data_IF_161027863445
#
_entry.id   IF_161027863445
#
_cell.length_a   1.000
_cell.length_b   1.000
_cell.length_c   1.000
_cell.angle_alpha   90.00
_cell.angle_beta   90.00
_cell.angle_gamma   90.00
#
_symmetry.space_group_name_H-M   'P 1'
#
loop_
_entity.id
_entity.type
_entity.pdbx_description
1 polymer ?
#
# COMPACT_ATOMS: atom_id res chain seq x y z
N UNK A 1 23.54 -42.56 13.96
CA UNK A 1 22.60 -42.00 12.74
C UNK A 1 22.44 -40.81 12.97
N UNK A 2 22.54 -40.16 11.80
CA UNK A 2 21.86 -38.61 11.79
C UNK A 2 20.63 -38.64 11.18
N UNK A 3 19.65 -38.45 11.81
CA UNK A 3 18.02 -38.01 11.34
C UNK A 3 18.23 -36.96 10.50
N UNK A 4 17.64 -36.82 9.41
CA UNK A 4 17.90 -35.20 8.30
C UNK A 4 16.82 -34.95 8.79
N UNK A 5 16.61 -34.14 9.35
CA UNK A 5 15.03 -33.24 9.84
C UNK A 5 14.90 -33.15 8.59
N UNK A 6 13.81 -33.29 7.81
CA UNK A 6 13.56 -32.50 6.76
C UNK A 6 12.57 -31.22 6.70
N UNK A 7 13.81 -30.19 6.69
CA UNK A 7 13.22 -29.20 6.54
C UNK A 7 12.58 -28.58 5.53
N UNK A 8 11.44 -28.78 5.70
CA UNK A 8 10.03 -28.36 5.23
C UNK A 8 9.20 -27.62 6.15
N UNK A 9 9.10 -26.34 5.79
CA UNK A 9 8.97 -25.08 6.83
C UNK A 9 7.30 -25.34 6.93
N UNK A 10 7.02 -25.34 7.81
CA UNK A 10 4.97 -25.39 7.51
C UNK A 10 4.97 -24.24 7.03
N UNK A 11 3.74 -24.84 5.56
CA UNK A 11 2.96 -24.13 4.96
C UNK A 11 2.25 -23.36 5.50
N UNK A 12 1.14 -22.37 5.45
CA UNK A 12 0.47 -21.66 5.73
C UNK A 12 -0.86 -22.36 5.40
N UNK A 13 -1.39 -22.69 6.50
CA UNK A 13 -2.55 -23.52 6.72
C UNK A 13 -4.17 -23.45 5.63
N UNK A 14 -3.53 -22.32 4.90
CA UNK A 14 -4.71 -21.72 3.89
C UNK A 14 -5.42 -22.89 2.87
N UNK A 15 -6.19 -23.90 3.31
CA UNK A 15 -6.82 -25.03 2.71
C UNK A 15 -7.56 -24.38 1.13
N UNK A 16 -7.52 -25.01 0.12
CA UNK A 16 -7.40 -24.89 -1.08
C UNK A 16 -9.13 -23.98 -1.43
N UNK A 17 -10.17 -24.61 -0.59
CA UNK A 17 -11.52 -24.18 -0.71
C UNK A 17 -11.40 -22.90 -0.11
N UNK A 18 -10.66 -22.51 0.95
CA UNK A 18 -10.17 -21.39 1.48
C UNK A 18 -10.36 -20.37 0.51
N UNK A 19 -8.96 -20.60 -0.14
CA UNK A 19 -8.48 -20.24 -0.95
C UNK A 19 -9.50 -19.67 -2.69
N UNK A 20 -10.62 -21.04 -2.75
CA UNK A 20 -11.14 -20.44 -3.70
C UNK A 20 -12.39 -19.93 -3.10
N UNK A 21 -12.88 -19.93 -2.20
CA UNK A 21 -13.92 -18.93 -1.62
C UNK A 21 -13.82 -17.51 -1.16
N UNK A 22 -12.25 -17.35 -1.00
CA UNK A 22 -12.34 -15.95 -0.95
C UNK A 22 -11.81 -15.36 -2.49
N UNK A 23 -10.90 -16.13 -3.38
CA UNK A 23 -11.30 -15.77 -4.91
C UNK A 23 -12.28 -15.66 -5.33
N UNK A 24 -13.60 -16.09 -5.20
CA UNK A 24 -14.73 -15.92 -5.96
C UNK A 24 -15.43 -14.99 -4.95
N UNK A 25 -15.52 -14.78 -3.89
CA UNK A 25 -15.71 -13.44 -2.97
C UNK A 25 -15.29 -12.20 -4.13
N UNK A 26 -13.95 -12.29 -3.93
CA UNK A 26 -13.23 -10.89 -4.63
C UNK A 26 -13.69 -10.54 -5.95
N UNK A 27 -14.04 -11.76 -7.23
CA UNK A 27 -14.64 -11.61 -8.23
C UNK A 27 -15.86 -11.75 -8.30
N UNK A 28 -16.57 -12.01 -7.72
CA UNK A 28 -18.55 -11.40 -7.14
C UNK A 28 -18.47 -10.17 -6.86
N UNK A 29 -17.59 -9.23 -6.17
CA UNK A 29 -18.01 -8.29 -5.93
C UNK A 29 -17.00 -7.58 -7.29
N UNK A 30 -15.88 -7.49 -7.63
CA UNK A 30 -15.58 -7.10 -8.97
C UNK A 30 -17.29 -7.02 -10.19
N UNK A 31 -17.28 -7.87 -10.21
CA UNK A 31 -18.89 -8.56 -11.35
C UNK A 31 -19.82 -7.95 -10.87
N UNK A 32 -20.31 -7.69 -9.88
CA UNK A 32 -21.18 -6.69 -9.16
C UNK A 32 -20.85 -5.11 -9.85
N UNK A 33 -19.25 -4.54 -10.03
CA UNK A 33 -19.27 -3.56 -10.12
C UNK A 33 -19.17 -3.11 -11.28
N UNK A 34 -18.72 -3.78 -11.66
CA UNK A 34 -18.36 -3.76 -13.70
C UNK A 34 -19.05 -4.59 -14.57
N UNK A 35 -19.98 -5.31 -13.99
CA UNK A 35 -20.75 -6.67 -14.90
C UNK A 35 -20.21 -7.65 -15.71
N UNK A 36 -20.97 -9.07 -15.59
CA UNK A 36 -20.47 -9.94 -16.06
C UNK A 36 -19.77 -10.01 -17.21
N UNK A 37 -20.12 -9.05 -18.25
CA UNK A 37 -19.56 -9.21 -19.70
C UNK A 37 -18.32 -8.47 -19.84
N UNK A 38 -18.04 -7.20 -18.69
CA UNK A 38 -16.84 -6.19 -18.85
C UNK A 38 -15.72 -7.04 -18.26
N UNK A 39 -16.26 -7.82 -16.90
CA UNK A 39 -15.09 -8.33 -15.91
C UNK A 39 -15.08 -9.61 -16.70
N UNK A 40 -15.49 -10.34 -17.69
CA UNK A 40 -15.22 -11.54 -18.27
C UNK A 40 -14.28 -11.22 -19.42
N UNK A 41 -14.31 -9.62 -20.37
CA UNK A 41 -13.47 -9.22 -20.88
C UNK A 41 -12.14 -9.21 -20.77
N UNK A 42 -12.19 -8.05 -19.34
CA UNK A 42 -10.84 -8.03 -18.75
C UNK A 42 -10.21 -9.31 -18.27
N UNK A 43 -10.49 -10.26 -18.08
CA UNK A 43 -9.60 -11.21 -17.75
C UNK A 43 -9.94 -11.95 -18.78
N UNK A 44 -9.98 -11.95 -19.80
CA UNK A 44 -9.80 -12.50 -21.17
C UNK A 44 -10.63 -13.72 -21.19
N UNK A 45 -11.24 -13.81 -21.10
CA UNK A 45 -11.98 -14.86 -21.20
C UNK A 45 -13.65 -14.68 -21.72
N UNK A 46 -14.47 -15.77 -22.14
CA UNK A 46 -15.91 -15.55 -22.57
C UNK A 46 -16.70 -15.61 -21.27
N UNK A 47 -18.03 -14.81 -21.29
CA UNK A 47 -19.19 -14.78 -20.21
C UNK A 47 -19.59 -15.97 -19.71
N UNK A 48 -19.54 -17.18 -20.41
CA UNK A 48 -19.47 -18.40 -20.23
C UNK A 48 -18.48 -18.83 -19.08
N UNK A 49 -17.42 -19.06 -20.03
CA UNK A 49 -16.07 -19.05 -18.85
C UNK A 49 -16.10 -18.54 -17.49
N UNK A 50 -16.47 -17.20 -17.62
CA UNK A 50 -16.70 -16.57 -16.26
C UNK A 50 -18.03 -17.05 -15.36
N UNK A 51 -18.87 -17.50 -15.62
CA UNK A 51 -19.57 -18.19 -14.85
C UNK A 51 -19.45 -19.80 -14.51
N UNK A 52 -19.12 -20.32 -15.27
CA UNK A 52 -18.33 -22.36 -14.81
C UNK A 52 -17.27 -21.54 -13.88
N UNK A 53 -16.37 -20.79 -13.90
CA UNK A 53 -15.37 -19.90 -12.64
C UNK A 53 -16.18 -19.92 -11.42
N UNK A 54 -17.24 -19.31 -11.61
CA UNK A 54 -18.33 -19.10 -10.44
C UNK A 54 -18.69 -20.35 -10.17
N UNK A 55 -18.78 -21.31 -10.74
CA UNK A 55 -19.38 -22.89 -10.59
C UNK A 55 -18.35 -23.73 -9.78
N UNK A 56 -16.98 -23.15 -9.53
CA UNK A 56 -16.23 -23.76 -9.19
C UNK A 56 -15.06 -24.54 -9.95
N UNK A 57 -14.91 -24.08 -11.33
CA UNK A 57 -13.60 -23.90 -12.48
C UNK A 57 -12.37 -22.65 -12.00
N UNK A 58 -11.40 -23.70 -11.55
CA UNK A 58 -9.93 -22.35 -11.48
C UNK A 58 -9.61 -21.82 -12.58
N UNK A 59 -9.43 -20.35 -12.19
CA UNK A 59 -9.15 -19.57 -13.76
C UNK A 59 -7.32 -19.53 -13.65
N UNK A 60 -6.66 -19.36 -14.77
CA UNK A 60 -5.40 -19.27 -15.62
C UNK A 60 -5.20 -18.46 -14.16
N UNK A 61 -3.71 -18.46 -13.29
CA UNK A 61 -3.50 -17.18 -12.58
C UNK A 61 -3.46 -15.74 -13.32
N UNK A 62 -3.00 -15.22 -14.64
CA UNK A 62 -3.13 -14.36 -15.13
C UNK A 62 -4.13 -14.01 -15.44
N UNK A 63 -5.70 -14.19 -15.10
CA UNK A 63 -6.72 -13.81 -15.19
C UNK A 63 -6.83 -13.23 -14.24
N UNK A 64 -6.72 -13.71 -13.18
CA UNK A 64 -6.82 -13.26 -11.50
C UNK A 64 -6.24 -11.81 -11.59
N UNK A 65 -4.71 -11.52 -12.20
CA UNK A 65 -4.49 -10.60 -12.01
C UNK A 65 -4.79 -9.25 -12.48
N UNK A 66 -5.42 -9.83 -14.34
CA UNK A 66 -6.48 -9.46 -15.34
C UNK A 66 -7.54 -8.55 -14.53
N UNK A 67 -7.94 -9.27 -13.27
CA UNK A 67 -8.99 -8.52 -12.36
C UNK A 67 -8.82 -7.56 -12.08
N UNK A 68 -7.49 -7.05 -11.44
CA UNK A 68 -7.59 -6.05 -10.56
C UNK A 68 -7.54 -4.68 -11.77
N UNK A 69 -7.69 -4.88 -13.18
CA UNK A 69 -8.03 -4.02 -14.40
C UNK A 69 -9.31 -3.54 -14.41
N UNK A 70 -10.63 -4.63 -13.77
CA UNK A 70 -11.57 -3.96 -13.32
C UNK A 70 -11.96 -3.87 -11.76
N UNK A 71 -11.07 -3.93 -11.06
CA UNK A 71 -11.54 -3.94 -9.90
C UNK A 71 -10.36 -3.99 -9.08
N UNK A 72 -9.48 -2.72 -8.46
CA UNK A 72 -8.49 -3.25 -7.71
C UNK A 72 -8.33 -3.45 -6.44
N UNK A 73 -9.25 -3.64 -6.31
CA UNK A 73 -9.98 -4.97 -5.13
C UNK A 73 -9.86 -5.96 -4.80
N UNK A 74 -10.21 -6.42 -6.54
CA UNK A 74 -11.02 -8.04 -6.73
C UNK A 74 -9.71 -9.09 -5.72
N UNK A 75 -8.58 -9.03 -5.28
CA UNK A 75 -7.86 -10.16 -4.67
C UNK A 75 -7.46 -9.25 -3.34
N UNK A 76 -7.97 -8.94 -2.81
CA UNK A 76 -8.27 -8.31 -1.50
C UNK A 76 -8.89 -9.88 -0.51
N UNK A 77 -9.45 -10.05 -0.63
CA UNK A 77 -9.86 -11.18 -0.05
C UNK A 77 -8.86 -12.46 -0.07
N UNK A 78 -8.27 -12.56 -0.89
CA UNK A 78 -7.22 -13.56 -0.99
C UNK A 78 -5.56 -13.66 -0.17
N UNK A 79 -5.50 -11.69 -0.32
CA UNK A 79 -5.02 -10.88 0.60
C UNK A 79 -4.88 -10.70 1.59
N UNK A 80 -6.02 -10.98 2.39
CA UNK A 80 -6.49 -11.08 3.79
C UNK A 80 -6.41 -12.53 4.28
N UNK A 81 -6.64 -13.52 4.10
CA UNK A 81 -6.53 -14.77 4.13
C UNK A 81 -4.98 -15.36 4.57
N UNK A 82 -3.84 -14.33 3.47
CA UNK A 82 -2.63 -14.83 4.33
C UNK A 82 -1.76 -13.38 4.63
N UNK A 83 -2.50 -12.70 5.70
CA UNK A 83 -2.42 -11.00 5.98
C UNK A 83 -1.37 -9.98 5.36
N UNK A 84 -2.40 -10.34 4.06
CA UNK A 84 -0.97 -9.53 2.77
C UNK A 84 -1.67 -8.41 2.58
N UNK A 85 -1.63 -7.60 1.58
CA UNK A 85 -2.17 -6.19 0.75
C UNK A 85 -1.73 -6.24 -0.75
N UNK A 86 -2.65 -6.04 -1.32
CA UNK A 86 -2.73 -5.75 -2.71
C UNK A 86 -2.44 -4.00 -2.70
N UNK A 87 -0.96 -3.50 -3.52
CA UNK A 87 -1.31 -2.19 -3.52
C UNK A 87 -0.53 -1.93 -4.88
N UNK A 88 -0.73 -1.01 -5.92
CA UNK A 88 0.20 -0.71 -6.72
C UNK A 88 1.36 -0.18 -6.51
N UNK A 89 2.36 -0.54 -7.51
CA UNK A 89 3.76 -0.52 -6.90
C UNK A 89 4.40 1.26 -6.93
N UNK A 90 3.21 1.97 -7.76
CA UNK A 90 3.38 3.98 -7.54
C UNK A 90 1.96 4.36 -6.07
N UNK A 91 1.38 3.28 -5.50
CA UNK A 91 0.39 3.61 -4.55
C UNK A 91 1.32 4.36 -3.36
N UNK A 92 0.88 6.12 -3.56
CA UNK A 92 1.42 6.81 -2.22
C UNK A 92 0.38 6.33 -1.25
N UNK A 93 0.73 5.47 -0.19
CA UNK A 93 0.30 5.12 0.65
C UNK A 93 -0.46 6.28 1.33
N UNK A 94 -1.76 6.44 1.34
CA UNK A 94 -2.63 7.81 1.62
C UNK A 94 -1.82 7.84 3.90
N UNK A 95 -2.06 6.48 3.84
CA UNK A 95 -1.63 5.73 5.50
C UNK A 95 -0.69 6.21 6.02
N UNK A 96 0.86 6.74 5.09
CA UNK A 96 1.66 8.12 6.14
C UNK A 96 1.28 8.97 6.44
N UNK A 97 0.78 8.32 7.93
CA UNK A 97 0.21 9.85 8.97
C UNK A 97 1.59 10.81 8.70
N UNK A 98 1.10 12.39 8.96
CA UNK A 98 1.45 13.14 8.29
C UNK A 98 3.08 13.18 9.38
N UNK A 99 2.48 12.87 10.74
CA UNK A 99 3.94 12.21 11.27
C UNK A 99 5.03 11.23 11.21
N UNK A 100 4.35 10.05 9.74
CA UNK A 100 6.03 9.37 9.66
C UNK A 100 6.08 10.24 8.57
N UNK A 101 5.44 10.85 8.10
CA UNK A 101 6.42 11.26 6.77
C UNK A 101 7.40 12.61 7.81
N UNK A 102 6.61 13.51 8.34
CA UNK A 102 7.11 14.25 9.61
C UNK A 102 8.86 13.56 10.01
N UNK A 103 8.28 12.42 10.59
CA UNK A 103 9.15 12.16 11.18
C UNK A 103 10.59 11.44 10.39
N UNK A 104 10.46 11.16 9.10
CA UNK A 104 11.31 10.74 8.62
C UNK A 104 12.21 11.81 7.84
N UNK A 105 11.16 12.43 7.10
CA UNK A 105 12.48 14.12 7.18
C UNK A 105 12.77 14.92 7.64
N UNK A 106 12.35 14.37 9.57
CA UNK A 106 13.53 14.95 10.15
C UNK A 106 14.38 14.18 10.61
N UNK A 107 13.87 12.92 11.09
CA UNK A 107 15.72 11.77 10.77
C UNK A 107 16.47 12.46 9.70
N UNK A 108 16.08 12.35 8.76
CA UNK A 108 17.27 12.91 7.49
C UNK A 108 17.83 14.27 7.64
N UNK A 109 17.25 15.06 8.29
CA UNK A 109 17.71 16.67 8.66
C UNK A 109 18.39 16.44 9.71
N UNK A 110 18.18 15.50 10.63
CA UNK A 110 19.71 14.95 11.93
C UNK A 110 20.77 14.59 11.28
N UNK A 111 20.64 13.15 10.87
CA UNK A 111 21.55 13.09 9.70
C UNK A 111 22.51 13.56 9.34
N UNK A 112 21.61 14.91 8.33
CA UNK A 112 22.93 15.69 7.75
C UNK A 112 23.17 16.73 8.96
N UNK A 113 22.87 16.96 10.02
CA UNK A 113 22.88 18.36 10.80
C UNK A 113 23.86 17.45 12.44
N UNK A 114 24.21 16.63 11.78
CA UNK A 114 25.22 15.58 13.36
C UNK A 114 25.97 15.77 12.93
N UNK A 115 27.10 16.22 13.43
CA UNK A 115 28.51 16.94 14.00
C UNK A 115 29.36 15.44 13.12
N UNK A 116 29.38 14.39 13.73
CA UNK A 116 29.99 13.05 13.26
C UNK A 116 29.27 12.26 12.03
N UNK A 117 28.14 12.98 11.10
CA UNK A 117 28.06 12.65 9.53
C UNK A 117 28.72 12.59 9.15
N UNK A 118 28.94 11.49 8.33
CA UNK A 118 29.60 11.72 6.62
C UNK A 118 29.03 12.39 5.48
N UNK A 119 28.16 13.18 5.85
CA UNK A 119 26.97 14.30 4.97
C UNK A 119 27.68 15.52 5.74
N UNK A 120 27.71 15.60 7.12
CA UNK A 120 27.99 17.52 7.35
C UNK A 120 29.25 17.59 7.29
N UNK A 121 30.36 16.84 6.86
CA UNK A 121 31.85 17.00 6.27
C UNK A 121 31.87 18.36 4.97
N UNK A 122 30.47 17.44 4.18
CA UNK A 122 30.53 17.85 2.82
C UNK A 122 29.45 18.94 1.93
N UNK A 123 28.85 19.38 2.84
CA UNK A 123 27.69 20.04 2.37
C UNK A 123 28.13 21.24 2.08
N UNK A 124 28.50 21.54 0.92
CA UNK A 124 28.83 23.10 -0.24
C UNK A 124 27.87 24.06 0.11
N UNK A 125 28.21 25.18 0.17
CA UNK A 125 27.63 26.48 0.26
C UNK A 125 26.61 26.66 -1.08
N UNK A 126 27.09 25.83 -2.26
CA UNK A 126 26.22 26.09 -3.32
C UNK A 126 24.75 25.05 -2.97
N UNK A 127 25.14 24.18 -2.63
CA UNK A 127 24.26 23.27 -2.05
C UNK A 127 22.67 23.55 -1.43
N UNK A 128 23.23 24.68 -0.07
CA UNK A 128 22.39 25.44 1.10
C UNK A 128 21.76 26.52 0.05
N UNK A 129 22.38 27.43 -0.97
CA UNK A 129 21.89 28.38 -1.77
C UNK A 129 20.58 27.75 -2.91
N UNK A 130 21.09 26.45 -3.73
CA UNK A 130 19.96 25.84 -4.63
C UNK A 130 19.08 25.21 -3.61
N UNK A 131 19.28 24.71 -2.39
CA UNK A 131 18.25 24.45 -1.26
C UNK A 131 16.93 25.41 -0.80
N UNK A 132 17.63 26.53 -0.90
CA UNK A 132 17.13 28.00 -0.38
C UNK A 132 15.33 27.89 -0.52
N UNK A 133 14.99 27.93 -1.33
CA UNK A 133 14.03 28.22 -1.75
C UNK A 133 12.78 26.85 -1.36
N UNK A 134 13.11 25.70 -1.45
CA UNK A 134 12.79 24.29 -0.59
C UNK A 134 12.61 24.68 0.51
N UNK A 135 13.55 25.35 1.37
CA UNK A 135 13.90 24.82 3.11
C UNK A 135 12.53 26.36 2.96
N UNK A 136 12.42 27.50 2.52
CA UNK A 136 11.76 28.21 3.15
C UNK A 136 9.78 28.18 2.67
N UNK A 137 9.86 27.11 2.00
CA UNK A 137 8.61 27.01 1.74
C UNK A 137 8.30 25.89 2.87
N UNK A 138 9.26 25.08 3.14
CA UNK A 138 8.93 24.02 4.15
C UNK A 138 8.53 25.14 5.54
N UNK A 139 9.58 26.20 6.14
CA UNK A 139 9.32 26.56 6.82
C UNK A 139 7.90 27.18 7.16
N UNK A 140 7.86 27.90 5.79
CA UNK A 140 6.38 28.58 5.57
C UNK A 140 5.11 27.41 6.26
N UNK A 141 5.15 26.56 5.40
CA UNK A 141 3.71 25.28 5.70
C UNK A 141 4.18 25.16 7.18
N UNK A 142 5.25 24.53 7.82
CA UNK A 142 5.05 23.80 9.00
C UNK A 142 4.92 25.12 10.34
N UNK A 143 5.33 26.27 10.06
CA UNK A 143 5.03 27.30 10.70
C UNK A 143 3.28 27.30 10.94
N UNK A 144 2.28 27.16 10.03
CA UNK A 144 0.75 27.51 9.18
C UNK A 144 0.94 26.42 10.47
N UNK A 145 1.19 25.01 10.20
CA UNK A 145 0.74 23.60 10.57
C UNK A 145 0.65 24.24 12.19
N UNK A 146 1.64 24.76 12.91
CA UNK A 146 2.18 25.23 14.17
C UNK A 146 0.93 25.94 15.26
N UNK A 147 0.60 26.98 13.88
CA UNK A 147 -0.17 28.20 14.30
C UNK A 147 -1.51 27.51 14.40
N UNK A 148 -1.83 26.37 13.63
CA UNK A 148 -2.87 25.49 13.44
C UNK A 148 -2.99 24.75 14.63
N UNK A 149 -2.08 23.82 15.32
CA UNK A 149 -1.81 23.31 16.69
C UNK A 149 -2.61 24.26 17.40
N UNK A 150 -1.72 25.37 18.01
CA UNK A 150 -2.25 26.26 18.98
C UNK A 150 -3.69 26.77 18.94
N UNK A 151 -4.20 27.05 17.74
CA UNK A 151 -5.38 27.66 17.63
C UNK A 151 -6.82 26.28 17.86
N UNK A 152 -6.12 25.61 17.83
CA UNK A 152 -6.95 23.94 18.15
C UNK A 152 -7.11 23.69 19.45
N UNK A 153 -5.93 23.92 20.32
CA UNK A 153 -5.21 24.05 21.87
C UNK A 153 -5.68 25.18 22.73
N UNK A 154 -6.38 26.44 21.54
CA UNK A 154 -6.90 26.99 22.41
C UNK A 154 -7.99 26.91 23.56
N UNK A 155 -8.37 26.89 24.59
CA UNK A 155 -9.56 26.40 25.15
C UNK A 155 -10.69 27.40 24.88
N UNK A 156 -11.95 26.04 24.62
CA UNK A 156 -12.90 26.60 24.22
C UNK A 156 -13.64 27.33 25.51
N UNK A 157 -13.70 28.61 25.14
CA UNK A 157 -15.07 29.12 26.35
C UNK A 157 -16.24 28.29 26.54
N UNK A 158 -16.57 27.85 27.55
CA UNK A 158 -17.81 27.18 27.76
C UNK A 158 -18.53 28.53 28.23
N UNK A 159 -19.56 28.34 26.97
CA UNK A 159 -20.65 29.36 27.54
C UNK A 159 -21.88 29.02 28.09
#
# INVERSE_FOLDING_TARGET
MTQRSSVVPETSSVGEDQFHGAMLAGLGRAERKVGLKVLAFVMDMTPKGLRNLFAGSAPHPKRLWDALYADKTALDDIADLYGRRVVDKTAVCDTDDLKVLIARVNLKLQEYAHPDSPAAESTAHCEYLDGEALMRSLHHETGRWLERCSEIRKPRAVA
#
